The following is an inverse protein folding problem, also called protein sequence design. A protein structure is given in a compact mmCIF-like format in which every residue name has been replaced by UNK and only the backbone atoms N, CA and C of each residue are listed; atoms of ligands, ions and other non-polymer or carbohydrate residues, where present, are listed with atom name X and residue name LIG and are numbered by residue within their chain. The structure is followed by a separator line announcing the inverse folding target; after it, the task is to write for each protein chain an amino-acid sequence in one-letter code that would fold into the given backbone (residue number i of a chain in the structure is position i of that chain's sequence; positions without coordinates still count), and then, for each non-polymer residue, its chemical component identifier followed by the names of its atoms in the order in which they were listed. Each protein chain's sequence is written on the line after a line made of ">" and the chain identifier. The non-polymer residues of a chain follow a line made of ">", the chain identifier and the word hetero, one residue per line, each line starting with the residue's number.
data_IF_435444216130
#
_entry.id   IF_435444216130
#
_cell.length_a   1.000
_cell.length_b   1.000
_cell.length_c   1.000
_cell.angle_alpha   90.00
_cell.angle_beta   90.00
_cell.angle_gamma   90.00
#
_symmetry.space_group_name_H-M   'P 1'
#
loop_
_entity.id
_entity.type
_entity.pdbx_description
1 polymer ?
#
# COMPACT_ATOMS: atom_id res chain seq x y z
N UNK A 1 -33.04 -10.37 29.63
CA UNK A 1 -32.30 -9.15 28.93
C UNK A 1 -31.14 -9.80 28.48
N UNK A 2 -30.11 -10.16 27.36
CA UNK A 2 -28.90 -10.69 27.51
C UNK A 2 -28.23 -9.52 27.29
N UNK A 3 -27.24 -9.53 28.19
CA UNK A 3 -26.41 -8.37 28.39
C UNK A 3 -25.57 -8.45 27.05
N UNK A 4 -25.30 -7.75 26.05
CA UNK A 4 -24.46 -7.77 24.64
C UNK A 4 -22.74 -7.74 25.19
N UNK A 5 -22.52 -8.44 25.52
CA UNK A 5 -21.07 -8.23 25.33
C UNK A 5 -20.93 -7.36 24.05
N UNK A 6 -19.53 -5.72 24.56
CA UNK A 6 -19.22 -5.03 23.75
C UNK A 6 -18.63 -5.52 22.90
N UNK A 7 -18.48 -5.97 21.27
CA UNK A 7 -18.20 -6.86 20.42
C UNK A 7 -16.88 -5.92 20.03
N UNK A 8 -15.77 -6.22 20.76
CA UNK A 8 -14.46 -5.70 20.31
C UNK A 8 -14.56 -4.96 18.98
N UNK A 9 -15.16 -4.12 18.47
CA UNK A 9 -14.98 -3.36 17.30
C UNK A 9 -13.82 -3.95 16.50
N UNK A 10 -12.79 -3.97 16.77
CA UNK A 10 -11.54 -4.20 15.98
C UNK A 10 -10.81 -5.24 16.18
N UNK A 11 -10.67 -6.51 15.17
CA UNK A 11 -10.44 -7.51 15.40
C UNK A 11 -8.45 -7.37 15.40
N UNK A 12 -7.98 -8.50 15.77
CA UNK A 12 -6.14 -8.31 15.52
C UNK A 12 -5.74 -8.47 13.96
N UNK A 13 -6.35 -8.74 13.59
CA UNK A 13 -6.38 -8.33 11.88
C UNK A 13 -6.08 -7.36 11.65
N UNK A 14 -7.61 -6.70 11.64
CA UNK A 14 -7.64 -5.23 11.70
C UNK A 14 -6.40 -4.58 11.58
N UNK A 15 -6.38 -4.45 13.12
CA UNK A 15 -5.30 -3.84 13.68
C UNK A 15 -3.75 -3.34 13.33
N UNK A 16 -3.71 -5.18 12.70
CA UNK A 16 -3.05 -5.33 12.17
C UNK A 16 -2.37 -4.71 10.67
N UNK A 17 -3.61 -4.81 10.31
CA UNK A 17 -3.67 -4.34 8.45
C UNK A 17 -3.21 -2.88 8.48
N UNK A 18 -4.41 -1.98 9.76
CA UNK A 18 -4.30 -0.83 9.59
C UNK A 18 -2.60 -0.16 10.25
N UNK A 19 -1.88 -0.75 10.72
CA UNK A 19 -0.47 -0.82 10.93
C UNK A 19 -0.12 -0.40 10.37
N UNK A 20 0.23 -1.88 9.47
CA UNK A 20 1.13 -2.04 8.47
C UNK A 20 1.15 -0.98 7.45
N UNK A 21 -0.31 -0.20 6.75
CA UNK A 21 -0.97 0.69 6.54
C UNK A 21 -0.46 2.08 6.42
N UNK A 22 -0.32 2.48 7.50
CA UNK A 22 -0.04 3.34 8.37
C UNK A 22 1.95 3.57 8.60
N UNK A 23 2.30 1.87 8.39
CA UNK A 23 4.04 2.18 8.57
C UNK A 23 4.07 2.18 7.28
N UNK A 24 3.71 1.81 6.19
CA UNK A 24 4.05 1.63 4.68
C UNK A 24 3.77 3.03 3.96
N UNK A 25 2.90 3.23 4.65
CA UNK A 25 2.42 5.26 3.96
C UNK A 25 3.51 6.53 4.74
N UNK A 26 3.95 5.85 6.07
CA UNK A 26 4.72 7.27 6.36
C UNK A 26 6.02 7.02 5.44
N UNK A 27 6.66 5.94 5.18
CA UNK A 27 7.88 5.44 3.94
C UNK A 27 7.19 5.95 2.99
N UNK A 28 6.18 5.66 2.26
CA UNK A 28 5.72 5.98 1.11
C UNK A 28 6.10 7.89 0.84
N UNK A 29 5.38 8.34 2.15
CA UNK A 29 5.58 9.76 1.79
C UNK A 29 6.97 10.56 1.77
N UNK A 30 7.80 9.70 2.99
CA UNK A 30 9.28 10.05 2.49
C UNK A 30 9.90 10.04 1.13
N UNK A 31 9.82 8.88 0.76
CA UNK A 31 10.53 8.72 -0.29
C UNK A 31 9.62 9.48 -1.85
N UNK A 32 8.37 9.75 -1.51
CA UNK A 32 7.86 10.91 -2.32
C UNK A 32 8.10 12.22 -2.60
N UNK A 33 8.38 12.85 -1.31
CA UNK A 33 8.99 14.40 -0.95
C UNK A 33 10.47 14.27 -1.70
N UNK A 34 11.25 12.84 -1.35
CA UNK A 34 12.56 13.08 -1.76
C UNK A 34 13.25 12.73 -3.14
N UNK A 35 12.46 11.97 -3.87
CA UNK A 35 12.20 12.20 -5.39
C UNK A 35 12.46 13.71 -5.91
N UNK A 36 11.51 14.00 -5.98
CA UNK A 36 11.81 15.57 -6.56
C UNK A 36 12.95 16.00 -6.22
N UNK A 37 13.19 16.32 -4.65
CA UNK A 37 14.53 17.04 -4.49
C UNK A 37 15.95 16.70 -5.15
N UNK A 38 15.89 14.73 -5.22
CA UNK A 38 17.15 14.62 -5.98
C UNK A 38 17.10 15.17 -7.35
N UNK A 39 16.01 15.01 -8.11
CA UNK A 39 15.31 15.52 -9.43
C UNK A 39 16.26 16.94 -10.00
N UNK A 40 15.91 17.81 -8.81
CA UNK A 40 16.13 19.13 -8.62
C UNK A 40 17.75 19.15 -8.84
N UNK A 41 18.68 18.66 -8.19
CA UNK A 41 19.66 18.50 -8.37
C UNK A 41 20.45 18.61 -9.48
N UNK A 42 19.36 17.83 -10.81
CA UNK A 42 19.85 17.77 -12.00
C UNK A 42 19.67 19.08 -13.08
N UNK A 43 20.27 19.45 -14.35
CA UNK A 43 20.50 20.63 -15.17
C UNK A 43 18.71 20.26 -16.02
N UNK A 44 18.11 19.11 -15.88
CA UNK A 44 17.47 18.71 -16.63
C UNK A 44 16.10 18.21 -15.66
N UNK A 45 15.79 18.74 -14.76
CA UNK A 45 15.28 18.70 -13.68
C UNK A 45 13.71 18.78 -14.30
N UNK A 46 13.49 19.87 -14.60
CA UNK A 46 12.02 19.88 -15.08
C UNK A 46 10.87 18.70 -15.91
N UNK A 47 11.52 18.48 -17.12
CA UNK A 47 11.85 17.30 -17.73
C UNK A 47 11.58 16.02 -17.24
N UNK A 48 12.17 15.44 -16.09
CA UNK A 48 12.96 14.66 -15.18
C UNK A 48 11.83 14.47 -14.34
N UNK A 49 11.23 15.76 -13.72
CA UNK A 49 10.09 15.79 -12.42
C UNK A 49 8.65 15.26 -13.40
N UNK A 50 8.62 15.83 -14.77
CA UNK A 50 7.45 15.31 -15.40
C UNK A 50 7.32 14.03 -15.63
N UNK A 51 8.40 13.40 -15.76
CA UNK A 51 8.80 11.82 -16.11
C UNK A 51 8.46 11.02 -15.08
N UNK A 52 9.16 11.66 -14.04
CA UNK A 52 8.85 10.50 -12.77
C UNK A 52 7.29 10.41 -12.17
N UNK A 53 6.84 11.88 -12.25
CA UNK A 53 5.39 11.63 -11.73
C UNK A 53 4.16 11.16 -12.72
N UNK A 54 4.78 11.36 -14.11
CA UNK A 54 4.02 10.31 -15.39
C UNK A 54 4.44 8.62 -14.50
N UNK A 55 5.79 8.78 -14.58
CA UNK A 55 6.06 7.00 -14.12
C UNK A 55 5.21 6.49 -12.87
N UNK A 56 5.07 7.27 -11.92
CA UNK A 56 4.30 7.15 -10.85
C UNK A 56 3.13 7.04 -11.03
N UNK A 57 1.90 7.43 -11.21
CA UNK A 57 0.78 7.41 -12.06
C UNK A 57 0.31 6.45 -13.11
N UNK A 58 1.13 6.08 -13.78
CA UNK A 58 1.00 4.67 -14.60
C UNK A 58 0.57 3.64 -14.03
N UNK A 59 1.41 3.04 -13.54
CA UNK A 59 0.94 1.67 -12.38
C UNK A 59 -0.62 1.92 -12.09
N UNK A 60 -1.18 2.82 -11.41
CA UNK A 60 -2.43 3.32 -11.41
C UNK A 60 -3.21 2.78 -12.15
N UNK A 61 -3.13 3.39 -13.53
CA UNK A 61 -4.11 3.37 -14.95
C UNK A 61 -4.00 2.24 -15.53
N UNK A 62 -2.42 1.55 -15.38
CA UNK A 62 -2.56 0.24 -15.93
C UNK A 62 -2.73 -1.29 -15.42
N UNK A 63 -1.90 -1.06 -13.60
CA UNK A 63 -2.99 -2.31 -12.76
C UNK A 63 -3.77 -1.97 -12.32
N UNK A 64 -4.61 -1.12 -12.32
CA UNK A 64 -6.21 -1.22 -11.79
C UNK A 64 -7.02 -2.64 -12.21
N UNK A 65 -7.14 -2.69 -13.13
CA UNK A 65 -7.97 -3.58 -13.45
C UNK A 65 -7.13 -5.36 -13.08
N UNK A 66 -5.97 -5.45 -13.13
CA UNK A 66 -5.07 -6.54 -13.07
C UNK A 66 -4.61 -7.08 -11.61
N UNK A 67 -5.00 -5.55 -10.85
CA UNK A 67 -4.31 -5.81 -9.27
C UNK A 67 -5.91 -6.43 -8.82
N UNK A 68 -7.32 -5.71 -9.16
CA UNK A 68 -8.43 -6.61 -8.57
C UNK A 68 -8.32 -8.14 -9.25
N UNK A 69 -8.30 -8.41 -10.48
CA UNK A 69 -8.66 -10.03 -10.79
C UNK A 69 -7.40 -10.36 -9.88
N UNK A 70 -5.89 -9.83 -9.48
CA UNK A 70 -5.28 -10.73 -8.99
C UNK A 70 -5.64 -10.60 -7.07
N UNK A 71 -6.63 -9.86 -6.71
CA UNK A 71 -6.95 -10.14 -5.39
C UNK A 71 -7.77 -10.92 -5.14
N UNK A 72 -8.74 -11.02 -6.21
CA UNK A 72 -9.73 -12.41 -5.92
C UNK A 72 -9.34 -13.52 -6.15
N UNK A 73 -8.33 -13.75 -6.93
CA UNK A 73 -7.67 -14.98 -6.82
C UNK A 73 -6.28 -15.21 -6.25
N UNK A 74 -5.81 -14.37 -6.00
CA UNK A 74 -4.65 -14.78 -4.63
C UNK A 74 -4.70 -14.38 -3.44
N UNK A 75 -4.13 -15.15 -2.61
CA UNK A 75 -4.04 -14.77 -1.24
C UNK A 75 -3.67 -12.93 -0.81
N UNK A 76 -5.13 -11.91 -0.62
CA UNK A 76 -4.79 -10.62 -0.66
C UNK A 76 -3.78 -10.17 0.82
N UNK A 77 -3.48 -10.90 1.32
CA UNK A 77 -1.81 -10.65 2.48
C UNK A 77 -0.89 -10.59 1.28
N UNK A 78 -0.54 -12.08 0.92
CA UNK A 78 0.32 -12.26 0.26
C UNK A 78 0.90 -11.04 -1.03
N UNK A 79 -0.17 -10.73 -1.63
CA UNK A 79 -0.07 -9.80 -2.86
C UNK A 79 0.70 -8.30 -1.79
N UNK A 80 0.03 -7.89 -0.44
CA UNK A 80 0.20 -6.88 0.16
C UNK A 80 1.94 -7.06 -0.16
N UNK A 81 2.04 -8.16 1.24
CA UNK A 81 3.63 -8.65 1.58
C UNK A 81 4.81 -8.64 0.18
N UNK A 82 4.17 -8.97 -1.09
CA UNK A 82 5.20 -9.09 -1.93
C UNK A 82 5.24 -7.60 -2.35
N UNK A 83 4.03 -7.44 -2.45
CA UNK A 83 4.12 -5.61 -3.11
C UNK A 83 5.18 -5.17 -2.04
N UNK A 84 4.86 -4.77 -0.87
CA UNK A 84 6.08 -4.33 0.59
C UNK A 84 7.06 -4.51 -0.16
N UNK A 85 7.50 -5.77 -0.04
CA UNK A 85 8.91 -6.73 -0.13
C UNK A 85 9.34 -5.72 -1.38
N UNK A 86 8.73 -6.03 -2.56
CA UNK A 86 9.28 -5.14 -3.89
C UNK A 86 9.43 -4.11 -3.41
N UNK A 87 8.76 -3.14 -3.03
CA UNK A 87 9.46 -1.36 -3.22
C UNK A 87 10.30 -1.14 -2.28
N UNK A 88 10.25 -2.40 -0.72
CA UNK A 88 11.75 -2.47 0.12
C UNK A 88 13.24 -2.24 -0.76
N UNK A 89 12.66 -3.72 -1.73
CA UNK A 89 14.27 -3.56 -2.53
C UNK A 89 14.59 -2.66 -3.39
N UNK A 90 13.49 -1.77 -3.73
CA UNK A 90 13.38 -0.66 -5.17
C UNK A 90 14.10 0.40 -3.95
N UNK A 91 13.44 0.54 -3.13
CA UNK A 91 13.64 1.89 -2.13
C UNK A 91 15.36 1.43 -1.53
N UNK A 92 15.40 0.42 -1.21
CA UNK A 92 17.06 -0.32 -0.46
C UNK A 92 17.88 0.59 -1.85
N UNK A 93 18.06 -0.24 -2.86
CA UNK A 93 18.92 -0.39 -3.88
C UNK A 93 19.12 1.12 -4.42
N UNK A 94 18.12 1.97 -4.65
CA UNK A 94 18.24 3.42 -4.56
C UNK A 94 19.24 3.96 -3.68
N UNK A 95 18.86 3.99 -1.98
CA UNK A 95 19.28 4.43 -1.40
C UNK A 95 21.12 4.03 -1.45
N UNK A 96 21.22 2.90 -2.07
CA UNK A 96 22.85 2.51 -1.72
C UNK A 96 23.62 3.22 -2.82
N UNK A 97 22.37 3.12 -4.16
CA UNK A 97 23.59 4.46 -4.97
C UNK A 97 23.45 5.43 -4.98
N UNK A 98 22.30 5.80 -4.08
CA UNK A 98 22.72 7.22 -3.86
C UNK A 98 23.89 7.70 -2.89
N UNK A 99 23.83 6.77 -2.05
CA UNK A 99 25.11 6.89 -1.05
C UNK A 99 26.58 6.76 -1.63
N UNK A 100 26.20 6.00 -2.82
CA UNK A 100 27.65 5.72 -3.73
C UNK A 100 27.84 7.02 -4.82
N UNK A 101 26.81 7.88 -5.01
CA UNK A 101 27.17 9.26 -5.89
C UNK A 101 25.48 9.41 -6.11
N UNK A 102 25.28 9.52 -7.64
CA UNK A 102 23.86 10.05 -8.17
C UNK A 102 23.04 8.70 -8.90
N UNK A 103 21.96 8.39 -8.50
CA UNK A 103 21.03 8.04 -8.89
C UNK A 103 20.37 8.37 -10.55
N UNK A 104 20.70 7.80 -11.73
CA UNK A 104 20.26 7.82 -13.12
C UNK A 104 18.70 8.21 -13.46
N UNK A 105 18.63 9.10 -14.11
CA UNK A 105 17.39 9.90 -14.36
C UNK A 105 16.30 8.69 -14.62
N UNK A 106 16.62 7.70 -15.37
CA UNK A 106 15.78 6.24 -15.98
C UNK A 106 15.61 5.40 -14.35
N UNK A 107 16.56 5.71 -13.84
CA UNK A 107 16.29 4.92 -12.67
C UNK A 107 15.09 5.42 -11.07
N UNK A 108 15.48 6.91 -11.51
CA UNK A 108 14.24 7.76 -10.47
C UNK A 108 12.68 7.31 -10.98
N UNK A 109 12.38 7.12 -12.42
CA UNK A 109 11.50 6.98 -13.02
C UNK A 109 11.00 5.61 -12.78
N UNK A 110 12.09 4.89 -13.09
CA UNK A 110 11.24 3.50 -12.73
C UNK A 110 11.48 2.96 -11.07
N UNK A 111 11.73 3.88 -10.52
CA UNK A 111 11.59 3.75 -9.16
C UNK A 111 10.43 4.51 -8.59
N UNK A 112 9.68 5.25 -9.47
CA UNK A 112 8.52 6.03 -9.07
C UNK A 112 7.25 4.91 -9.47
N UNK A 113 7.91 4.04 -11.03
CA UNK A 113 7.08 3.51 -11.37
C UNK A 113 6.72 2.03 -10.58
N UNK A 114 7.85 1.56 -10.15
CA UNK A 114 8.00 0.55 -8.80
C UNK A 114 6.84 0.55 -7.78
N UNK A 115 7.06 2.01 -6.86
CA UNK A 115 6.52 2.28 -5.98
C UNK A 115 5.03 2.67 -6.75
N UNK A 116 4.59 3.09 -7.30
CA UNK A 116 2.95 3.02 -7.73
C UNK A 116 2.76 2.09 -7.88
N UNK A 117 2.78 0.98 -8.62
CA UNK A 117 2.58 -0.34 -8.77
C UNK A 117 2.40 -0.98 -7.56
N UNK A 118 3.40 -0.96 -6.97
CA UNK A 118 3.59 -1.76 -5.55
C UNK A 118 2.17 -1.32 -4.57
N UNK A 119 1.84 0.45 -4.44
CA UNK A 119 0.68 1.09 -4.17
C UNK A 119 -0.54 0.33 -4.75
N UNK A 120 -0.47 0.86 -5.92
CA UNK A 120 -1.88 -0.21 -6.69
C UNK A 120 -2.14 -1.64 -6.00
N UNK A 121 -1.03 -2.48 -6.28
CA UNK A 121 -1.23 -3.88 -5.82
C UNK A 121 -1.34 -3.98 -4.17
N UNK A 122 -0.99 -3.05 -3.20
CA UNK A 122 -1.25 -3.03 -2.03
C UNK A 122 -2.68 -2.42 -1.59
N UNK A 123 -2.87 -1.53 -2.25
CA UNK A 123 -4.28 -0.67 -1.75
C UNK A 123 -5.32 -1.40 -2.46
N UNK A 124 -5.32 -2.18 -3.56
CA UNK A 124 -6.72 -2.79 -3.65
C UNK A 124 -6.50 -4.00 -2.74
N UNK A 125 -5.47 -4.48 -2.76
CA UNK A 125 -5.60 -6.16 -2.22
C UNK A 125 -6.09 -5.60 -0.76
N UNK A 126 -5.62 -4.79 0.21
CA UNK A 126 -5.88 -4.28 1.66
C UNK A 126 -7.50 -3.66 1.43
N UNK A 127 -8.15 -3.29 0.66
CA UNK A 127 -9.53 -3.21 0.58
C UNK A 127 -9.88 -4.09 0.52
N UNK A 128 -9.76 -5.01 -0.72
CA UNK A 128 -9.99 -6.48 -0.55
C UNK A 128 -10.35 -7.40 0.61
N UNK A 129 -9.47 -7.00 1.22
CA UNK A 129 -8.91 -8.05 3.02
C UNK A 129 -10.22 -7.43 4.04
N UNK A 130 -10.60 -6.25 3.72
CA UNK A 130 -11.11 -5.24 4.81
C UNK A 130 -12.49 -6.50 5.30
N UNK A 131 -13.32 -6.36 4.50
CA UNK A 131 -14.81 -7.36 5.03
C UNK A 131 -14.48 -8.62 5.53
N UNK A 132 -13.57 -9.27 5.71
CA UNK A 132 -12.69 -10.52 6.12
C UNK A 132 -12.61 -10.28 7.49
N UNK A 133 -12.19 -8.80 7.64
CA UNK A 133 -11.49 -8.58 9.09
C UNK A 133 -12.35 -7.40 10.13
N UNK A 134 -13.41 -7.08 9.73
CA UNK A 134 -14.21 -6.68 10.53
C UNK A 134 -15.60 -6.60 10.09
N UNK A 135 -16.67 -6.54 11.13
CA UNK A 135 -18.25 -6.60 10.92
C UNK A 135 -18.60 -5.93 9.83
N UNK A 136 -19.83 -6.61 8.90
CA UNK A 136 -20.27 -5.38 8.24
C UNK A 136 -20.98 -3.82 8.30
N UNK A 137 -21.54 -3.92 9.53
CA UNK A 137 -21.43 -2.61 10.29
C UNK A 137 -20.62 -1.58 10.65
N UNK A 138 -19.04 -2.33 11.19
CA UNK A 138 -17.81 -1.50 11.27
C UNK A 138 -17.07 -1.24 9.57
N UNK A 139 -17.72 -1.83 8.05
CA UNK A 139 -16.76 -1.69 7.33
C UNK A 139 -16.22 -0.34 6.79
N UNK A 140 -17.42 0.45 6.59
CA UNK A 140 -17.63 1.87 5.92
C UNK A 140 -16.41 2.97 7.56
N UNK A 141 -16.71 2.97 8.59
CA UNK A 141 -15.81 3.54 9.56
C UNK A 141 -14.07 2.80 9.79
N UNK A 142 -13.95 1.37 9.51
CA UNK A 142 -12.43 1.06 8.80
C UNK A 142 -11.95 1.28 8.08
N UNK A 143 -12.71 1.41 6.57
CA UNK A 143 -12.34 1.92 5.44
C UNK A 143 -12.20 3.57 5.46
N UNK A 144 -12.62 3.82 6.61
CA UNK A 144 -12.20 5.17 6.40
C UNK A 144 -11.69 5.29 7.30
N UNK A 145 -10.90 4.95 8.44
CA UNK A 145 -9.58 4.32 9.24
C UNK A 145 -8.59 4.50 8.22
N UNK A 146 -8.57 3.48 7.40
CA UNK A 146 -7.54 2.35 6.88
C UNK A 146 -7.20 3.76 5.74
N UNK A 147 -7.85 4.64 4.81
CA UNK A 147 -8.12 5.35 3.89
C UNK A 147 -7.27 7.14 4.85
N UNK A 148 -7.21 7.19 6.21
CA UNK A 148 -7.07 8.45 6.92
C UNK A 148 -5.27 7.77 7.06
N UNK A 149 -5.03 6.41 7.37
CA UNK A 149 -3.95 6.26 7.65
C UNK A 149 -3.16 6.03 6.88
N UNK A 150 -3.40 5.87 5.34
CA UNK A 150 -3.20 6.06 4.13
C UNK A 150 -2.96 7.30 3.66
N UNK A 151 -3.61 8.68 3.70
CA UNK A 151 -3.44 9.63 3.21
C UNK A 151 -2.51 10.51 4.47
N UNK A 152 -3.45 10.14 5.70
CA UNK A 152 -1.98 10.64 6.80
C UNK A 152 -0.62 10.89 6.64
N UNK A 153 -0.54 9.32 6.71
CA UNK A 153 0.97 9.02 6.33
C UNK A 153 1.56 9.90 5.82
N UNK A 154 1.00 9.90 4.05
CA UNK A 154 1.95 9.38 2.99
C UNK A 154 1.60 11.62 2.70
N UNK A 155 0.74 12.20 2.80
CA UNK A 155 0.63 13.37 2.57
C UNK A 155 0.92 14.33 3.96
N UNK A 156 1.10 14.25 4.66
CA UNK A 156 0.91 14.74 6.18
C UNK A 156 2.58 14.39 7.12
N UNK A 157 2.77 13.17 7.36
CA UNK A 157 3.76 12.60 8.16
C UNK A 157 5.14 12.26 8.07
N UNK A 158 4.68 11.44 6.52
CA UNK A 158 6.24 10.60 5.67
C UNK A 158 7.35 12.81 5.12
N UNK A 159 6.15 13.24 4.35
CA UNK A 159 7.03 14.54 3.65
C UNK A 159 7.79 15.03 4.37
N UNK A 160 7.26 16.14 5.81
CA UNK A 160 8.51 16.38 6.85
C UNK A 160 9.47 15.28 7.37
N UNK A 161 9.19 14.33 7.33
CA UNK A 161 10.30 13.34 8.03
C UNK A 161 11.54 13.39 6.42
N UNK A 162 10.55 13.11 5.53
CA UNK A 162 11.75 12.68 4.52
C UNK A 162 12.27 13.51 3.52
N UNK A 163 12.11 15.22 4.03
CA UNK A 163 12.23 16.68 3.82
C UNK A 163 13.38 16.13 4.35
N UNK A 164 13.52 16.51 6.05
CA UNK A 164 14.56 16.62 7.51
C UNK A 164 15.66 15.56 6.64
N UNK A 165 15.64 14.44 6.75
CA UNK A 165 16.61 13.48 6.36
C UNK A 165 17.24 13.73 5.17
N UNK A 166 16.47 13.88 4.51
CA UNK A 166 17.10 14.40 3.31
C UNK A 166 18.46 15.31 3.31
N UNK A 167 18.38 16.04 3.87
CA UNK A 167 19.08 17.43 4.56
C UNK A 167 20.42 16.94 5.30
N UNK A 168 20.18 15.91 5.91
CA UNK A 168 21.06 15.19 6.25
C UNK A 168 22.28 14.31 6.17
N UNK A 169 21.11 13.47 5.22
CA UNK A 169 21.73 12.54 3.95
C UNK A 169 20.79 12.66 3.03
N UNK A 170 21.15 12.49 1.65
CA UNK A 170 20.54 12.33 0.48
C UNK A 170 19.66 11.30 0.13
N UNK A 171 20.60 10.18 0.86
CA UNK A 171 19.83 8.58 0.67
C UNK A 171 18.39 8.15 1.79
N UNK A 172 19.28 8.52 3.00
CA UNK A 172 18.18 8.54 3.93
C UNK A 172 16.81 8.52 4.26
N UNK A 173 15.98 8.99 3.26
CA UNK A 173 14.65 9.58 3.07
C UNK A 173 14.41 7.71 2.32
N UNK A 174 15.25 7.03 1.62
CA UNK A 174 15.04 6.03 0.84
C UNK A 174 15.18 4.67 1.34
N UNK A 175 16.20 4.81 2.38
CA UNK A 175 16.67 3.75 3.62
C UNK A 175 15.53 3.30 4.78
N UNK A 176 15.15 4.62 4.83
CA UNK A 176 14.02 5.13 5.72
C UNK A 176 12.73 4.35 5.31
N UNK A 177 12.25 4.20 4.10
CA UNK A 177 11.38 4.27 3.60
C UNK A 177 11.26 2.20 3.38
N UNK A 178 12.81 2.05 3.14
CA UNK A 178 13.19 0.38 2.82
C UNK A 178 12.96 -0.50 4.03
N UNK A 179 12.93 -0.05 5.08
CA UNK A 179 12.45 0.06 6.62
C UNK A 179 11.10 -0.33 6.85
N UNK A 180 10.64 0.84 6.51
CA UNK A 180 9.03 0.86 6.55
C UNK A 180 7.89 -0.21 6.27
N UNK A 181 8.91 -0.33 4.67
CA UNK A 181 7.98 -1.12 4.23
C UNK A 181 8.45 -2.91 4.34
N UNK A 182 9.92 -3.03 4.80
CA UNK A 182 10.18 -4.32 5.56
C UNK A 182 9.19 -4.38 6.96
N UNK A 183 9.27 -3.61 7.42
CA UNK A 183 8.91 -3.68 8.88
C UNK A 183 7.00 -3.85 8.32
N UNK A 184 6.29 -3.29 7.44
CA UNK A 184 4.69 -3.10 7.08
C UNK A 184 4.59 -4.58 6.26
N UNK A 185 5.82 -5.12 5.56
CA UNK A 185 5.39 -6.59 5.34
C UNK A 185 5.35 -7.83 6.42
N UNK A 186 6.35 -7.25 7.64
CA UNK A 186 6.48 -8.01 8.50
C UNK A 186 5.66 -8.29 9.90
N UNK A 187 4.74 -7.10 9.81
CA UNK A 187 3.20 -6.76 10.88
C UNK A 187 2.49 -7.43 9.75
N UNK A 188 2.25 -7.87 8.52
CA UNK A 188 1.06 -8.11 7.56
C UNK A 188 1.61 -9.85 7.77
N UNK A 189 2.65 -10.33 8.13
CA UNK A 189 2.34 -12.06 8.44
C UNK A 189 1.54 -12.87 9.71
N UNK A 190 1.49 -11.62 10.35
CA UNK A 190 0.36 -12.04 11.44
C UNK A 190 -0.99 -11.33 11.12
N UNK A 191 -1.45 -10.64 9.75
CA UNK A 191 -2.69 -11.43 9.68
C UNK A 191 -3.44 -12.04 9.19
N UNK A 192 -4.28 -13.06 9.21
CA UNK A 192 -4.94 -14.22 9.19
C UNK A 192 -5.00 -14.14 7.40
N UNK A 193 -4.66 -15.44 6.87
CA UNK A 193 -4.77 -15.50 5.67
C UNK A 193 -6.39 -15.49 4.62
N UNK A 194 -6.23 -14.61 3.98
CA UNK A 194 -7.31 -13.98 3.26
C UNK A 194 -7.62 -14.74 1.72
N UNK A 195 -8.49 -15.90 2.27
CA UNK A 195 -8.39 -16.32 0.53
C UNK A 195 -9.04 -15.68 -0.04
N UNK A 196 -8.49 -15.65 -1.72
CA UNK A 196 -9.27 -15.06 -2.75
C UNK A 196 -10.48 -16.27 -2.38
N UNK A 197 -11.90 -15.61 -3.33
CA UNK A 197 -13.07 -16.11 -3.56
C UNK A 197 -12.60 -17.67 -4.45
N UNK A 198 -12.36 -18.31 -4.29
CA UNK A 198 -12.79 -19.34 -5.23
C UNK A 198 -14.05 -19.94 -5.90
N UNK A 199 -13.89 -19.17 -6.93
CA UNK A 199 -15.55 -19.61 -7.90
C UNK A 199 -16.50 -20.73 -6.96
N UNK A 200 -17.71 -19.95 -7.17
CA UNK A 200 -18.98 -20.95 -7.19
C UNK A 200 -19.70 -21.36 -5.86
N UNK A 201 -19.71 -20.31 -5.02
CA UNK A 201 -20.89 -21.21 -4.39
C UNK A 201 -22.11 -19.76 -3.91
N UNK A 202 -22.55 -18.95 -5.24
CA UNK A 202 -23.88 -18.46 -4.86
C UNK A 202 -24.90 -19.55 -4.86
N UNK A 203 -25.49 -20.20 -3.76
CA UNK A 203 -26.65 -21.04 -3.77
C UNK A 203 -27.55 -19.77 -4.14
N UNK A 204 -28.34 -20.42 -5.53
CA UNK A 204 -29.78 -19.47 -6.27
C UNK A 204 -30.93 -19.96 -5.19
N UNK A 205 -31.20 -18.83 -4.58
CA UNK A 205 -32.40 -18.96 -3.78
C UNK A 205 -32.95 -19.94 -4.27
N UNK A 206 -33.57 -21.01 -3.79
CA UNK A 206 -34.33 -22.27 -4.35
C UNK A 206 -36.04 -21.32 -4.22
N UNK A 207 -36.17 -20.93 -5.22
CA UNK A 207 -37.82 -20.56 -5.49
C UNK A 207 -38.67 -21.84 -5.06
N UNK A 208 -39.46 -21.35 -3.96
CA UNK A 208 -40.48 -22.37 -3.30
C UNK A 208 -41.29 -22.45 -4.50
N UNK A 209 -41.19 -22.75 -5.07
CA UNK A 209 -42.59 -23.73 -6.01
C UNK A 209 -43.97 -23.69 -5.21
N UNK A 210 -44.42 -22.83 -4.59
CA UNK A 210 -45.59 -23.25 -4.30
C UNK A 210 -46.56 -23.62 -5.02
N UNK A 211 -46.81 -24.77 -5.52
CA UNK A 211 -47.67 -25.95 -5.99
C UNK A 211 -49.12 -25.15 -5.83
N UNK A 212 -49.58 -24.41 -6.59
CA UNK A 212 -51.30 -24.27 -6.64
C UNK A 212 -51.74 -25.33 -6.90
N UNK A 213 -53.03 -26.13 -5.81
CA UNK A 213 -53.84 -27.08 -5.70
C UNK A 213 -54.46 -26.80 -5.97
#
# INVERSE_FOLDING_TARGET
>A
MPVTQPSRRWTAGYRRLWSATATSAIGTGMTTAAIPLVAALRPDSEFLLGAVAAAGLLPGLLLAIPAGVAADRWDRRRIMIWADLLRAVAVGVAAVVLAGGTLPAVALAGLAFVIGAGETMFVTASQSALPSLVTDQALDEANGHLQAATDGGREFVGPPIGSWLFHLVRWAPFAGDAVTYAASAAILTGVPATAGRADGQHPLPREHGDGVG
#
